data_IF_980800041537
#
_entry.id   IF_980800041537
#
_cell.length_a   1.000
_cell.length_b   1.000
_cell.length_c   1.000
_cell.angle_alpha   90.00
_cell.angle_beta   90.00
_cell.angle_gamma   90.00
#
_symmetry.space_group_name_H-M   'P 1'
#
loop_
_entity.id
_entity.type
_entity.pdbx_description
1 polymer ?
2 non-polymer ?
3 non-polymer ?
4 water ?
#
# COMPACT_ATOMS: atom_id res chain seq x y z
N UNK A 2 13.48 0.82 17.67
CA UNK A 2 14.78 0.11 17.50
C UNK A 2 15.89 1.07 17.14
N UNK A 3 17.12 0.55 17.14
CA UNK A 3 18.25 1.22 16.49
C UNK A 3 18.20 0.98 15.00
N UNK A 4 17.38 0.01 14.58
CA UNK A 4 17.25 -0.37 13.20
C UNK A 4 16.18 0.49 12.55
N UNK A 5 16.58 1.72 12.27
CA UNK A 5 15.69 2.71 11.66
C UNK A 5 16.51 3.55 10.66
N UNK A 6 15.86 4.57 10.11
CA UNK A 6 16.54 5.61 9.34
C UNK A 6 16.91 6.72 10.32
N UNK A 7 18.21 6.97 10.51
CA UNK A 7 18.67 7.90 11.54
C UNK A 7 18.39 9.36 11.20
N UNK A 8 18.57 9.70 9.92
CA UNK A 8 18.41 11.07 9.43
C UNK A 8 17.61 11.08 8.13
N UNK A 9 16.69 12.03 8.03
CA UNK A 9 15.89 12.25 6.83
C UNK A 9 16.28 13.58 6.19
N UNK A 10 16.44 13.58 4.88
CA UNK A 10 16.78 14.79 4.14
C UNK A 10 15.87 14.94 2.93
N UNK A 11 15.19 16.08 2.85
CA UNK A 11 14.42 16.42 1.67
C UNK A 11 14.99 17.64 0.96
N UNK A 12 14.56 17.83 -0.28
CA UNK A 12 15.14 18.80 -1.19
C UNK A 12 14.30 20.07 -1.27
N UNK A 13 14.89 21.14 -1.80
CA UNK A 13 14.29 22.46 -1.78
C UNK A 13 13.41 22.66 -3.02
N UNK A 14 12.27 21.97 -3.01
CA UNK A 14 11.25 22.11 -4.06
C UNK A 14 9.93 22.48 -3.39
N UNK A 15 8.98 23.03 -4.16
CA UNK A 15 7.66 23.33 -3.61
C UNK A 15 7.05 22.14 -2.86
N UNK A 16 6.34 22.41 -1.77
CA UNK A 16 5.72 21.37 -0.95
C UNK A 16 6.76 20.44 -0.34
N UNK A 17 7.88 21.01 0.14
CA UNK A 17 8.90 20.19 0.80
C UNK A 17 8.40 19.67 2.15
N UNK A 18 7.41 20.35 2.74
CA UNK A 18 6.74 19.83 3.94
C UNK A 18 6.10 18.47 3.65
N UNK A 19 5.48 18.32 2.48
CA UNK A 19 4.88 17.05 2.11
C UNK A 19 5.94 15.99 1.86
N UNK A 20 7.08 16.39 1.28
CA UNK A 20 8.17 15.45 1.03
C UNK A 20 8.69 14.87 2.36
N UNK A 21 8.84 15.73 3.35
CA UNK A 21 9.35 15.31 4.66
C UNK A 21 8.36 14.37 5.37
N UNK A 22 7.07 14.70 5.30
CA UNK A 22 6.03 13.80 5.85
C UNK A 22 6.06 12.44 5.15
N UNK A 23 6.38 12.45 3.86
CA UNK A 23 6.52 11.22 3.07
C UNK A 23 7.61 10.34 3.67
N UNK A 24 8.79 10.91 3.90
CA UNK A 24 9.90 10.13 4.48
C UNK A 24 9.60 9.70 5.90
N UNK A 25 8.99 10.60 6.69
CA UNK A 25 8.62 10.26 8.07
C UNK A 25 7.62 9.10 8.10
N UNK A 26 6.67 9.10 7.18
CA UNK A 26 5.69 8.03 7.12
C UNK A 26 6.35 6.68 6.76
N UNK A 27 7.26 6.69 5.79
CA UNK A 27 8.00 5.47 5.43
C UNK A 27 8.78 4.94 6.63
N UNK A 28 9.41 5.85 7.37
CA UNK A 28 10.19 5.48 8.56
C UNK A 28 9.31 4.89 9.66
N UNK A 29 8.11 5.46 9.82
CA UNK A 29 7.17 4.99 10.85
C UNK A 29 6.25 3.86 10.39
N UNK A 30 6.40 3.45 9.13
CA UNK A 30 5.59 2.36 8.57
C UNK A 30 5.85 1.05 9.31
N UNK A 31 4.78 0.43 9.81
CA UNK A 31 4.92 -0.75 10.68
C UNK A 31 5.65 -1.90 9.97
N UNK A 32 5.32 -2.12 8.70
CA UNK A 32 5.96 -3.15 7.90
C UNK A 32 7.44 -2.88 7.65
N UNK A 33 7.76 -1.62 7.36
CA UNK A 33 9.15 -1.21 7.16
C UNK A 33 9.93 -1.37 8.46
N UNK A 34 9.34 -0.94 9.57
CA UNK A 34 9.97 -1.08 10.88
C UNK A 34 10.22 -2.55 11.20
N UNK A 35 9.24 -3.40 10.91
CA UNK A 35 9.35 -4.82 11.22
C UNK A 35 10.51 -5.47 10.46
N UNK A 36 10.62 -5.22 9.15
CA UNK A 36 11.66 -5.86 8.36
C UNK A 36 13.05 -5.33 8.69
N UNK A 37 13.17 -4.04 8.98
CA UNK A 37 14.45 -3.48 9.39
C UNK A 37 14.90 -4.03 10.76
N UNK A 38 13.95 -4.23 11.68
CA UNK A 38 14.29 -4.83 12.97
C UNK A 38 14.70 -6.30 12.82
N UNK A 39 13.91 -7.07 12.08
CA UNK A 39 14.17 -8.49 11.83
C UNK A 39 15.53 -8.75 11.16
N UNK A 40 15.89 -7.91 10.20
CA UNK A 40 17.13 -8.08 9.44
C UNK A 40 18.27 -7.22 9.98
N UNK A 41 18.02 -6.48 11.06
CA UNK A 41 19.02 -5.67 11.75
C UNK A 41 19.66 -4.63 10.83
N UNK A 42 18.83 -3.88 10.11
CA UNK A 42 19.29 -2.86 9.18
C UNK A 42 19.08 -1.47 9.76
N UNK A 43 20.18 -0.79 10.05
CA UNK A 43 20.20 0.65 10.28
C UNK A 43 20.59 1.34 8.97
N UNK A 44 19.82 2.35 8.58
CA UNK A 44 20.14 3.15 7.41
C UNK A 44 20.41 4.58 7.88
N UNK A 45 21.68 4.99 7.91
CA UNK A 45 22.01 6.29 8.48
C UNK A 45 21.32 7.48 7.83
N UNK A 46 21.13 7.43 6.50
CA UNK A 46 20.58 8.57 5.77
C UNK A 46 19.56 8.07 4.76
N UNK A 47 18.33 8.57 4.89
CA UNK A 47 17.30 8.37 3.89
C UNK A 47 17.04 9.74 3.31
N UNK A 48 17.34 9.91 2.04
CA UNK A 48 17.20 11.23 1.41
C UNK A 48 16.33 11.16 0.16
N UNK A 49 15.69 12.28 -0.15
CA UNK A 49 14.93 12.42 -1.38
C UNK A 49 15.89 12.52 -2.55
N UNK A 50 15.60 11.76 -3.61
CA UNK A 50 16.33 11.82 -4.87
C UNK A 50 15.70 12.90 -5.73
N UNK A 51 16.52 13.71 -6.41
CA UNK A 51 16.00 14.83 -7.20
C UNK A 51 15.10 14.32 -8.32
N UNK A 52 14.00 15.05 -8.58
CA UNK A 52 13.15 14.70 -9.72
C UNK A 52 13.92 14.82 -11.04
N UNK A 53 13.38 14.22 -12.10
CA UNK A 53 13.97 14.27 -13.44
C UNK A 53 15.27 13.48 -13.49
N UNK A 62 14.73 4.78 -12.79
CA UNK A 62 15.33 4.62 -11.46
C UNK A 62 14.57 5.45 -10.42
N UNK A 63 13.90 4.77 -9.50
CA UNK A 63 13.12 5.45 -8.46
C UNK A 63 13.80 5.42 -7.09
N UNK A 64 14.94 4.75 -7.00
CA UNK A 64 15.72 4.71 -5.77
C UNK A 64 17.11 4.15 -5.95
N UNK A 65 17.98 4.43 -4.99
CA UNK A 65 19.34 3.89 -4.97
C UNK A 65 19.72 3.44 -3.58
N UNK A 66 20.59 2.44 -3.52
CA UNK A 66 21.17 1.98 -2.27
C UNK A 66 22.69 2.09 -2.39
N UNK A 67 23.27 3.00 -1.62
CA UNK A 67 24.71 3.20 -1.62
C UNK A 67 25.37 2.43 -0.49
N UNK A 68 26.33 1.58 -0.85
CA UNK A 68 27.14 0.84 0.09
C UNK A 68 26.34 0.12 1.18
N UNK A 69 25.48 -0.79 0.72
CA UNK A 69 24.75 -1.69 1.62
C UNK A 69 24.03 -0.94 2.74
N UNK A 70 23.29 0.10 2.36
CA UNK A 70 22.40 0.79 3.28
C UNK A 70 22.99 1.95 4.05
N UNK A 71 24.23 2.34 3.75
CA UNK A 71 24.80 3.54 4.34
C UNK A 71 23.96 4.77 4.00
N UNK A 72 23.44 4.79 2.77
CA UNK A 72 22.66 5.91 2.25
C UNK A 72 21.67 5.38 1.21
N UNK A 73 20.38 5.55 1.49
CA UNK A 73 19.32 5.21 0.54
C UNK A 73 18.65 6.49 0.06
N UNK A 74 18.42 6.56 -1.25
CA UNK A 74 17.72 7.68 -1.89
C UNK A 74 16.44 7.16 -2.52
N UNK A 75 15.39 7.99 -2.47
CA UNK A 75 14.09 7.68 -3.06
C UNK A 75 13.59 8.88 -3.85
N UNK A 76 13.21 8.65 -5.11
CA UNK A 76 12.59 9.69 -5.93
C UNK A 76 11.12 9.76 -5.56
N UNK A 77 10.74 10.80 -4.82
CA UNK A 77 9.37 10.99 -4.35
C UNK A 77 8.50 11.71 -5.36
N UNK A 78 9.15 12.45 -6.26
CA UNK A 78 8.45 13.40 -7.14
C UNK A 78 8.49 12.95 -8.59
N UNK A 79 7.43 13.33 -9.32
CA UNK A 79 7.31 13.09 -10.75
C UNK A 79 7.71 14.31 -11.57
N UNK A 80 7.75 15.48 -10.93
CA UNK A 80 8.18 16.73 -11.56
C UNK A 80 8.74 17.68 -10.50
N UNK A 81 9.15 18.89 -10.89
CA UNK A 81 9.80 19.83 -9.98
C UNK A 81 8.87 20.76 -9.21
N UNK A 82 7.54 20.63 -9.41
CA UNK A 82 6.59 21.49 -8.71
C UNK A 82 5.77 20.72 -7.65
N UNK A 83 4.70 20.03 -8.07
CA UNK A 83 3.77 19.41 -7.11
C UNK A 83 3.40 17.94 -7.39
N UNK A 84 4.00 17.34 -8.41
CA UNK A 84 3.72 15.93 -8.72
C UNK A 84 4.48 14.99 -7.81
N UNK A 85 3.77 14.21 -7.01
CA UNK A 85 4.37 13.18 -6.16
C UNK A 85 3.97 11.77 -6.61
N UNK A 86 4.89 10.82 -6.43
CA UNK A 86 4.63 9.42 -6.72
C UNK A 86 3.75 8.84 -5.63
N UNK A 87 2.98 7.81 -5.97
CA UNK A 87 2.05 7.18 -5.03
C UNK A 87 2.82 6.43 -3.96
N UNK A 88 2.34 6.50 -2.71
CA UNK A 88 3.00 5.88 -1.55
C UNK A 88 3.27 4.39 -1.77
N UNK A 89 2.28 3.71 -2.33
CA UNK A 89 2.36 2.28 -2.65
C UNK A 89 3.59 1.94 -3.51
N UNK A 90 3.85 2.77 -4.52
CA UNK A 90 4.99 2.55 -5.41
C UNK A 90 6.30 2.89 -4.71
N UNK A 91 6.31 3.99 -3.96
CA UNK A 91 7.51 4.41 -3.24
C UNK A 91 7.89 3.40 -2.15
N UNK A 92 6.89 2.93 -1.42
CA UNK A 92 7.12 1.89 -0.40
C UNK A 92 7.75 0.65 -1.00
N UNK A 93 7.24 0.19 -2.15
CA UNK A 93 7.82 -0.98 -2.80
C UNK A 93 9.26 -0.71 -3.25
N UNK A 94 9.52 0.51 -3.70
CA UNK A 94 10.86 0.93 -4.10
C UNK A 94 11.83 0.92 -2.92
N UNK A 95 11.36 1.34 -1.74
CA UNK A 95 12.19 1.28 -0.54
C UNK A 95 12.53 -0.18 -0.19
N UNK A 96 11.53 -1.07 -0.30
CA UNK A 96 11.76 -2.49 0.00
C UNK A 96 12.75 -3.06 -1.02
N UNK A 97 12.60 -2.64 -2.27
CA UNK A 97 13.56 -2.93 -3.33
C UNK A 97 14.97 -2.53 -2.88
N UNK A 98 15.14 -1.29 -2.45
CA UNK A 98 16.45 -0.79 -2.00
C UNK A 98 16.97 -1.58 -0.79
N UNK A 99 16.08 -1.91 0.13
CA UNK A 99 16.46 -2.71 1.29
C UNK A 99 16.89 -4.11 0.85
N UNK A 100 16.20 -4.67 -0.15
CA UNK A 100 16.60 -5.98 -0.72
C UNK A 100 18.03 -5.94 -1.23
N UNK A 101 18.45 -4.78 -1.76
CA UNK A 101 19.84 -4.59 -2.19
C UNK A 101 20.87 -4.61 -1.07
N UNK A 102 20.42 -4.55 0.18
CA UNK A 102 21.33 -4.78 1.30
C UNK A 102 21.90 -6.22 1.29
N UNK A 103 21.23 -7.13 0.58
CA UNK A 103 21.68 -8.52 0.50
C UNK A 103 22.12 -8.93 -0.91
N UNK A 104 21.33 -8.55 -1.91
CA UNK A 104 21.61 -8.92 -3.29
C UNK A 104 21.76 -7.67 -4.16
N UNK A 105 22.98 -7.44 -4.65
CA UNK A 105 23.28 -6.25 -5.47
C UNK A 105 22.70 -6.29 -6.87
N UNK A 106 22.63 -7.49 -7.45
CA UNK A 106 22.14 -7.70 -8.81
C UNK A 106 20.70 -8.21 -8.73
N UNK A 107 19.89 -7.91 -9.75
CA UNK A 107 18.49 -8.35 -9.78
C UNK A 107 18.37 -9.79 -10.31
N UNK A 108 19.02 -10.72 -9.60
CA UNK A 108 19.08 -12.12 -10.01
C UNK A 108 17.95 -12.92 -9.36
N UNK A 109 18.04 -14.25 -9.45
CA UNK A 109 17.07 -15.15 -8.83
C UNK A 109 16.89 -14.88 -7.33
N UNK A 110 18.01 -14.76 -6.64
CA UNK A 110 18.01 -14.58 -5.18
C UNK A 110 17.41 -13.23 -4.76
N UNK A 111 17.64 -12.19 -5.55
CA UNK A 111 17.08 -10.87 -5.27
C UNK A 111 15.56 -10.92 -5.26
N UNK A 112 14.99 -11.51 -6.31
CA UNK A 112 13.54 -11.56 -6.45
C UNK A 112 12.90 -12.44 -5.38
N UNK A 113 13.59 -13.50 -4.95
CA UNK A 113 13.12 -14.32 -3.83
C UNK A 113 13.02 -13.46 -2.57
N UNK A 114 14.11 -12.79 -2.22
CA UNK A 114 14.15 -11.95 -1.01
C UNK A 114 13.17 -10.79 -1.09
N UNK A 115 13.15 -10.10 -2.22
CA UNK A 115 12.22 -8.99 -2.41
C UNK A 115 10.77 -9.44 -2.18
N UNK A 116 10.40 -10.59 -2.75
CA UNK A 116 9.08 -11.15 -2.51
C UNK A 116 8.89 -11.44 -1.01
N UNK A 117 9.92 -11.98 -0.36
CA UNK A 117 9.88 -12.30 1.07
C UNK A 117 9.70 -11.06 1.95
N UNK A 118 10.55 -10.06 1.74
CA UNK A 118 10.47 -8.81 2.51
C UNK A 118 9.13 -8.13 2.29
N UNK A 119 8.69 -8.06 1.03
CA UNK A 119 7.40 -7.47 0.70
C UNK A 119 6.28 -8.16 1.48
N UNK A 120 6.35 -9.49 1.54
CA UNK A 120 5.39 -10.31 2.29
C UNK A 120 5.36 -9.94 3.77
N UNK A 121 6.55 -9.84 4.38
CA UNK A 121 6.68 -9.50 5.79
C UNK A 121 6.24 -8.06 6.08
N UNK A 122 6.58 -7.13 5.19
CA UNK A 122 6.23 -5.71 5.37
C UNK A 122 4.75 -5.44 5.07
N UNK B 2 -17.03 10.13 7.19
CA UNK B 2 -17.90 10.80 6.17
C UNK B 2 -19.23 10.07 6.01
N UNK B 3 -20.09 10.61 5.16
CA UNK B 3 -21.41 10.04 4.91
C UNK B 3 -21.29 8.83 3.98
N UNK B 4 -20.25 8.84 3.15
CA UNK B 4 -20.03 7.82 2.12
C UNK B 4 -18.98 6.82 2.58
N UNK B 5 -19.44 5.73 3.16
CA UNK B 5 -18.55 4.75 3.75
C UNK B 5 -19.22 3.39 3.74
N UNK B 6 -18.62 2.44 4.43
CA UNK B 6 -19.18 1.11 4.60
C UNK B 6 -19.98 1.13 5.89
N UNK B 7 -21.29 0.92 5.80
CA UNK B 7 -22.16 1.05 6.98
C UNK B 7 -22.02 -0.10 7.97
N UNK B 8 -21.76 -1.29 7.45
CA UNK B 8 -21.69 -2.50 8.28
C UNK B 8 -20.56 -3.38 7.77
N UNK B 9 -19.81 -3.96 8.72
CA UNK B 9 -18.72 -4.85 8.42
C UNK B 9 -19.03 -6.22 9.01
N UNK B 10 -18.96 -7.26 8.18
CA UNK B 10 -19.25 -8.62 8.63
C UNK B 10 -18.07 -9.54 8.32
N UNK B 11 -17.61 -10.27 9.34
CA UNK B 11 -16.55 -11.25 9.16
C UNK B 11 -17.06 -12.64 9.51
N UNK B 12 -16.30 -13.65 9.11
CA UNK B 12 -16.74 -15.04 9.20
C UNK B 12 -16.05 -15.79 10.33
N UNK B 13 -16.59 -16.96 10.64
CA UNK B 13 -16.20 -17.71 11.82
C UNK B 13 -15.01 -18.62 11.51
N UNK B 14 -13.85 -17.98 11.38
CA UNK B 14 -12.58 -18.67 11.20
C UNK B 14 -11.61 -18.18 12.28
N UNK B 15 -10.55 -18.97 12.56
CA UNK B 15 -9.58 -18.54 13.57
C UNK B 15 -9.08 -17.12 13.33
N UNK B 16 -8.91 -16.36 14.41
CA UNK B 16 -8.48 -14.96 14.35
C UNK B 16 -9.50 -14.07 13.65
N UNK B 17 -10.79 -14.30 13.87
CA UNK B 17 -11.80 -13.45 13.22
C UNK B 17 -11.71 -12.00 13.72
N UNK B 18 -11.10 -11.79 14.89
CA UNK B 18 -10.79 -10.44 15.36
C UNK B 18 -9.86 -9.71 14.38
N UNK B 19 -8.84 -10.41 13.90
CA UNK B 19 -7.89 -9.84 12.94
C UNK B 19 -8.59 -9.52 11.62
N UNK B 20 -9.50 -10.39 11.20
CA UNK B 20 -10.29 -10.14 9.98
C UNK B 20 -11.13 -8.88 10.12
N UNK B 21 -11.73 -8.67 11.29
CA UNK B 21 -12.54 -7.48 11.54
C UNK B 21 -11.68 -6.22 11.49
N UNK B 22 -10.52 -6.25 12.16
CA UNK B 22 -9.54 -5.15 12.10
C UNK B 22 -9.13 -4.85 10.65
N UNK B 23 -9.03 -5.90 9.85
CA UNK B 23 -8.73 -5.76 8.42
C UNK B 23 -9.82 -4.91 7.71
N UNK B 24 -11.09 -5.30 7.87
CA UNK B 24 -12.18 -4.54 7.25
C UNK B 24 -12.28 -3.13 7.84
N UNK B 25 -12.08 -3.00 9.14
CA UNK B 25 -12.07 -1.68 9.79
C UNK B 25 -10.97 -0.80 9.20
N UNK B 26 -9.81 -1.39 8.98
CA UNK B 26 -8.68 -0.67 8.40
C UNK B 26 -8.97 -0.17 6.98
N UNK B 27 -9.62 -1.01 6.18
CA UNK B 27 -9.97 -0.63 4.81
C UNK B 27 -10.98 0.51 4.82
N UNK B 28 -11.98 0.41 5.68
CA UNK B 28 -13.02 1.43 5.84
C UNK B 28 -12.42 2.79 6.25
N UNK B 29 -11.39 2.76 7.09
CA UNK B 29 -10.75 3.99 7.61
C UNK B 29 -9.55 4.48 6.78
N UNK B 30 -9.19 3.73 5.75
CA UNK B 30 -8.11 4.09 4.83
C UNK B 30 -8.39 5.44 4.17
N UNK B 31 -7.42 6.36 4.20
CA UNK B 31 -7.59 7.71 3.67
C UNK B 31 -7.94 7.74 2.18
N UNK B 32 -7.25 6.90 1.41
CA UNK B 32 -7.51 6.80 -0.04
C UNK B 32 -8.87 6.24 -0.36
N UNK B 33 -9.28 5.21 0.37
CA UNK B 33 -10.62 4.62 0.20
C UNK B 33 -11.69 5.64 0.57
N UNK B 34 -11.54 6.30 1.71
CA UNK B 34 -12.49 7.34 2.13
C UNK B 34 -12.59 8.44 1.08
N UNK B 35 -11.44 8.84 0.54
CA UNK B 35 -11.40 9.90 -0.46
C UNK B 35 -12.23 9.55 -1.70
N UNK B 36 -11.98 8.38 -2.29
CA UNK B 36 -12.67 8.02 -3.52
C UNK B 36 -14.17 7.77 -3.29
N UNK B 37 -14.54 7.21 -2.13
CA UNK B 37 -15.96 7.01 -1.82
C UNK B 37 -16.68 8.34 -1.59
N UNK B 38 -16.02 9.30 -0.95
CA UNK B 38 -16.60 10.63 -0.77
C UNK B 38 -16.77 11.35 -2.12
N UNK B 39 -15.71 11.35 -2.92
CA UNK B 39 -15.68 12.06 -4.20
C UNK B 39 -16.68 11.52 -5.22
N UNK B 40 -16.94 10.21 -5.16
CA UNK B 40 -17.87 9.58 -6.09
C UNK B 40 -19.24 9.31 -5.45
N UNK B 41 -19.41 9.73 -4.20
CA UNK B 41 -20.69 9.62 -3.48
C UNK B 41 -21.18 8.18 -3.35
N UNK B 42 -20.28 7.28 -2.93
CA UNK B 42 -20.58 5.87 -2.79
C UNK B 42 -20.76 5.45 -1.33
N UNK B 43 -21.97 5.06 -0.98
CA UNK B 43 -22.25 4.35 0.26
C UNK B 43 -22.38 2.86 -0.07
N UNK B 44 -21.66 2.03 0.69
CA UNK B 44 -21.74 0.59 0.58
C UNK B 44 -22.32 0.06 1.90
N UNK B 45 -23.59 -0.35 1.88
CA UNK B 45 -24.23 -0.73 3.14
C UNK B 45 -23.56 -1.89 3.88
N UNK B 46 -23.07 -2.89 3.14
CA UNK B 46 -22.45 -4.06 3.74
C UNK B 46 -21.15 -4.39 3.04
N UNK B 47 -20.07 -4.42 3.81
CA UNK B 47 -18.80 -4.97 3.37
C UNK B 47 -18.58 -6.25 4.18
N UNK B 48 -18.48 -7.38 3.49
CA UNK B 48 -18.34 -8.65 4.19
C UNK B 48 -17.16 -9.43 3.69
N UNK B 49 -16.63 -10.29 4.56
CA UNK B 49 -15.57 -11.21 4.21
C UNK B 49 -16.12 -12.33 3.36
N UNK B 50 -15.39 -12.65 2.30
CA UNK B 50 -15.70 -13.76 1.41
C UNK B 50 -15.01 -15.00 1.99
N UNK B 51 -15.73 -16.12 2.04
CA UNK B 51 -15.17 -17.34 2.63
C UNK B 51 -13.90 -17.75 1.89
N UNK B 52 -12.88 -18.19 2.63
CA UNK B 52 -11.64 -18.64 1.99
C UNK B 52 -11.85 -19.92 1.19
N UNK B 62 -10.96 -15.26 -7.95
CA UNK B 62 -11.77 -14.10 -7.58
C UNK B 62 -11.49 -13.68 -6.15
N UNK B 63 -11.09 -12.43 -5.96
CA UNK B 63 -10.75 -11.94 -4.62
C UNK B 63 -11.81 -11.02 -4.02
N UNK B 64 -12.82 -10.66 -4.80
CA UNK B 64 -13.91 -9.83 -4.30
C UNK B 64 -15.08 -9.80 -5.24
N UNK B 65 -16.21 -9.30 -4.75
CA UNK B 65 -17.43 -9.18 -5.55
C UNK B 65 -18.17 -7.90 -5.22
N UNK B 66 -18.87 -7.36 -6.23
CA UNK B 66 -19.77 -6.25 -6.03
C UNK B 66 -21.18 -6.67 -6.49
N UNK B 67 -22.12 -6.66 -5.55
CA UNK B 67 -23.50 -7.01 -5.85
C UNK B 67 -24.36 -5.76 -6.02
N UNK B 68 -25.02 -5.66 -7.17
CA UNK B 68 -26.01 -4.60 -7.42
C UNK B 68 -25.46 -3.21 -7.12
N UNK B 69 -24.34 -2.90 -7.79
CA UNK B 69 -23.73 -1.57 -7.75
C UNK B 69 -23.53 -1.04 -6.33
N UNK B 70 -22.87 -1.86 -5.51
CA UNK B 70 -22.42 -1.42 -4.19
C UNK B 70 -23.37 -1.65 -3.03
N UNK B 71 -24.50 -2.31 -3.27
CA UNK B 71 -25.38 -2.72 -2.18
C UNK B 71 -24.63 -3.59 -1.17
N UNK B 72 -23.76 -4.46 -1.70
CA UNK B 72 -23.02 -5.44 -0.92
C UNK B 72 -21.71 -5.75 -1.65
N UNK B 73 -20.60 -5.48 -0.99
CA UNK B 73 -19.27 -5.83 -1.51
C UNK B 73 -18.66 -6.90 -0.63
N UNK B 74 -18.03 -7.90 -1.26
CA UNK B 74 -17.38 -9.01 -0.58
C UNK B 74 -15.89 -8.99 -0.89
N UNK B 75 -15.06 -9.31 0.10
CA UNK B 75 -13.59 -9.36 -0.07
C UNK B 75 -13.01 -10.65 0.53
N UNK B 76 -12.21 -11.37 -0.24
CA UNK B 76 -11.51 -12.55 0.27
C UNK B 76 -10.26 -12.09 1.03
N UNK B 77 -10.32 -12.11 2.36
CA UNK B 77 -9.21 -11.63 3.19
C UNK B 77 -8.15 -12.70 3.45
N UNK B 78 -8.58 -13.96 3.43
CA UNK B 78 -7.73 -15.07 3.86
C UNK B 78 -7.23 -15.87 2.67
N UNK B 79 -6.06 -16.50 2.85
CA UNK B 79 -5.50 -17.41 1.87
C UNK B 79 -5.81 -18.87 2.20
N UNK B 80 -6.09 -19.15 3.47
CA UNK B 80 -6.48 -20.48 3.94
C UNK B 80 -7.51 -20.38 5.08
N UNK B 81 -7.98 -21.53 5.57
CA UNK B 81 -9.04 -21.57 6.57
C UNK B 81 -8.57 -21.40 8.03
N UNK B 82 -7.25 -21.33 8.25
CA UNK B 82 -6.72 -21.19 9.62
C UNK B 82 -6.24 -19.77 9.94
N UNK B 83 -5.00 -19.42 9.56
CA UNK B 83 -4.43 -18.13 9.97
C UNK B 83 -3.70 -17.34 8.87
N UNK B 84 -3.77 -17.81 7.63
CA UNK B 84 -3.16 -17.07 6.51
C UNK B 84 -4.04 -15.91 6.05
N UNK B 85 -3.46 -14.72 6.02
CA UNK B 85 -4.15 -13.54 5.48
C UNK B 85 -3.42 -13.00 4.25
N UNK B 86 -4.20 -12.51 3.29
CA UNK B 86 -3.65 -11.81 2.12
C UNK B 86 -3.08 -10.45 2.53
N UNK B 87 -2.06 -10.02 1.80
CA UNK B 87 -1.39 -8.74 2.06
C UNK B 87 -2.33 -7.57 1.80
N UNK B 88 -2.19 -6.51 2.62
CA UNK B 88 -3.08 -5.35 2.57
C UNK B 88 -3.09 -4.66 1.20
N UNK B 89 -1.92 -4.59 0.56
CA UNK B 89 -1.76 -4.00 -0.77
C UNK B 89 -2.73 -4.64 -1.78
N UNK B 90 -2.73 -5.97 -1.82
CA UNK B 90 -3.55 -6.70 -2.78
C UNK B 90 -5.03 -6.58 -2.44
N UNK B 91 -5.38 -6.62 -1.16
CA UNK B 91 -6.77 -6.55 -0.74
C UNK B 91 -7.34 -5.14 -1.00
N UNK B 92 -6.56 -4.11 -0.70
CA UNK B 92 -6.99 -2.73 -0.95
C UNK B 92 -7.26 -2.51 -2.43
N UNK B 93 -6.36 -3.04 -3.27
CA UNK B 93 -6.54 -2.95 -4.71
C UNK B 93 -7.75 -3.74 -5.19
N UNK B 94 -8.01 -4.89 -4.57
CA UNK B 94 -9.24 -5.65 -4.85
C UNK B 94 -10.48 -4.83 -4.49
N UNK B 95 -10.44 -4.11 -3.37
CA UNK B 95 -11.56 -3.26 -2.99
C UNK B 95 -11.81 -2.14 -4.01
N UNK B 96 -10.73 -1.57 -4.54
CA UNK B 96 -10.86 -0.50 -5.53
C UNK B 96 -11.48 -1.06 -6.82
N UNK B 97 -11.07 -2.27 -7.21
CA UNK B 97 -11.72 -3.02 -8.28
C UNK B 97 -13.23 -3.11 -8.06
N UNK B 98 -13.64 -3.52 -6.85
CA UNK B 98 -15.06 -3.67 -6.55
C UNK B 98 -15.80 -2.32 -6.61
N UNK B 99 -15.17 -1.25 -6.12
CA UNK B 99 -15.78 0.08 -6.20
C UNK B 99 -15.92 0.55 -7.66
N UNK B 100 -14.98 0.17 -8.52
CA UNK B 100 -15.05 0.47 -9.95
C UNK B 100 -16.32 -0.11 -10.56
N UNK B 101 -16.75 -1.27 -10.04
CA UNK B 101 -17.99 -1.90 -10.50
C UNK B 101 -19.27 -1.16 -10.13
N UNK B 102 -19.17 -0.12 -9.30
CA UNK B 102 -20.30 0.80 -9.12
C UNK B 102 -20.61 1.58 -10.40
N UNK B 103 -19.65 1.67 -11.32
CA UNK B 103 -19.84 2.37 -12.61
C UNK B 103 -19.90 1.42 -13.81
N UNK B 104 -18.97 0.47 -13.86
CA UNK B 104 -18.81 -0.39 -15.04
C UNK B 104 -18.91 -1.85 -14.65
N UNK B 105 -19.90 -2.54 -15.23
CA UNK B 105 -20.18 -3.93 -14.88
C UNK B 105 -19.15 -4.91 -15.41
N UNK B 106 -18.66 -4.67 -16.62
CA UNK B 106 -17.76 -5.59 -17.30
C UNK B 106 -16.35 -5.04 -17.28
N UNK B 107 -15.36 -5.93 -17.35
CA UNK B 107 -13.94 -5.53 -17.33
C UNK B 107 -13.47 -5.08 -18.70
N UNK B 108 -14.06 -4.00 -19.21
CA UNK B 108 -13.67 -3.43 -20.50
C UNK B 108 -12.69 -2.28 -20.31
N UNK B 109 -12.35 -1.60 -21.40
CA UNK B 109 -11.40 -0.49 -21.36
C UNK B 109 -11.83 0.62 -20.38
N UNK B 110 -13.13 0.93 -20.36
CA UNK B 110 -13.66 1.95 -19.45
C UNK B 110 -13.51 1.54 -18.00
N UNK B 111 -13.76 0.27 -17.71
CA UNK B 111 -13.56 -0.25 -16.36
C UNK B 111 -12.10 -0.05 -15.96
N UNK B 112 -11.18 -0.48 -16.83
CA UNK B 112 -9.76 -0.45 -16.48
C UNK B 112 -9.22 0.98 -16.38
N UNK B 113 -9.72 1.88 -17.23
CA UNK B 113 -9.40 3.31 -17.13
C UNK B 113 -9.81 3.87 -15.76
N UNK B 114 -11.06 3.62 -15.38
CA UNK B 114 -11.58 4.10 -14.10
C UNK B 114 -10.80 3.48 -12.93
N UNK B 115 -10.58 2.17 -12.98
CA UNK B 115 -9.79 1.48 -11.95
C UNK B 115 -8.42 2.14 -11.77
N UNK B 116 -7.74 2.42 -12.88
CA UNK B 116 -6.45 3.11 -12.83
C UNK B 116 -6.60 4.51 -12.19
N UNK B 117 -7.67 5.23 -12.55
CA UNK B 117 -7.93 6.57 -12.03
C UNK B 117 -8.23 6.56 -10.53
N UNK B 118 -9.09 5.65 -10.09
CA UNK B 118 -9.40 5.52 -8.66
C UNK B 118 -8.18 5.09 -7.86
N UNK B 119 -7.35 4.25 -8.47
CA UNK B 119 -6.12 3.79 -7.83
C UNK B 119 -5.20 4.99 -7.57
N UNK B 120 -5.06 5.88 -8.57
CA UNK B 120 -4.26 7.10 -8.42
C UNK B 120 -4.93 8.11 -7.50
N UNK B 121 -6.25 8.29 -7.66
CA UNK B 121 -7.00 9.22 -6.81
C UNK B 121 -6.86 8.84 -5.34
N UNK B 122 -6.86 7.54 -5.06
CA UNK B 122 -6.64 7.03 -3.70
C UNK B 122 -5.20 7.25 -3.25
X LIG C 1 17.70 -2.20 -7.99
X LIG D 1 18.55 -0.23 -8.68
X LIG D 1 17.76 -0.14 -9.61
X LIG D 1 18.33 0.35 -7.63
X LIG D 1 19.55 -0.93 -8.80
X LIG E 1 -14.72 -7.64 -11.35
#
# INVERSE_FOLDING_TARGET
GSIYTFNELVVLDYPHKDRALRYLERLRDDTGIKKIMDSHRWTVPLLSEMDPAEHTRHDSKTLGLNHNQGAHIELRLRTDRYDGFRDYKTVKSTLIHQLTHNVHGEHDSSFWELFRQLTKEADAADLL
GSIYTFNELVVLDYPHKDRALRYLERLRDDTGIKKIMDSHRWTVPLLSEMDPAEHTRHDSKTLGLNHNQGAHIELRLRTDRYDGFRDYKTVKSTLIHQLTHNVHGEHDSSFWELFRQLTKEADAADLL
NI NI
CO3 C O1 O2 O3
NI NI
#
